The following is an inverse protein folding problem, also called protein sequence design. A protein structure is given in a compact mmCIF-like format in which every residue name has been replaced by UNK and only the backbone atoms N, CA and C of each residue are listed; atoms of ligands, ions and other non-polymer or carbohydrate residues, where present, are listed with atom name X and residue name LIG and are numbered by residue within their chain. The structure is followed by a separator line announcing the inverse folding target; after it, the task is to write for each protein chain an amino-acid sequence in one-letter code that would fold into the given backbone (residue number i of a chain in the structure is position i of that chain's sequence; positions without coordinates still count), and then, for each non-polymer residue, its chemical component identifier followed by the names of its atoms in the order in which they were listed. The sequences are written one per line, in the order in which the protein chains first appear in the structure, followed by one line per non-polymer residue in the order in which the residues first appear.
data_IF_933709097406
#
_entry.id   IF_933709097406
#
_cell.length_a   1.000
_cell.length_b   1.000
_cell.length_c   1.000
_cell.angle_alpha   90.00
_cell.angle_beta   90.00
_cell.angle_gamma   90.00
#
_symmetry.space_group_name_H-M   'P 1'
#
loop_
_entity.id
_entity.type
_entity.pdbx_description
1 polymer ?
#
# COMPACT_ATOMS: atom_id res chain seq x y z
N UNK A 1 20.82 13.45 4.85
CA UNK A 1 19.60 13.55 5.44
C UNK A 1 18.24 14.47 4.32
N UNK A 2 18.14 14.96 3.22
CA UNK A 2 17.16 15.40 2.56
C UNK A 2 15.87 14.18 2.17
N UNK A 3 17.53 12.88 1.75
CA UNK A 3 16.60 12.03 1.04
C UNK A 3 15.60 11.19 2.07
N UNK A 4 15.94 11.07 3.37
CA UNK A 4 15.51 10.04 4.27
C UNK A 4 14.25 10.78 4.55
N UNK A 5 14.41 11.78 4.69
CA UNK A 5 13.37 12.87 5.10
C UNK A 5 12.27 12.88 4.19
N UNK A 6 12.27 13.29 2.77
CA UNK A 6 11.34 12.76 1.82
C UNK A 6 10.85 11.26 1.81
N UNK A 7 11.75 10.29 1.94
CA UNK A 7 11.11 8.76 2.23
C UNK A 7 10.67 9.03 3.99
N UNK A 8 10.62 9.98 4.42
CA UNK A 8 9.72 9.57 5.57
C UNK A 8 8.36 9.76 5.48
N UNK A 9 8.38 11.15 4.82
CA UNK A 9 7.21 11.85 4.39
C UNK A 9 6.31 11.08 3.42
N UNK A 10 6.95 10.27 2.16
CA UNK A 10 6.66 9.45 1.48
C UNK A 10 5.86 8.27 2.21
N UNK A 11 6.19 7.95 3.19
CA UNK A 11 5.48 6.29 4.50
C UNK A 11 4.30 7.53 4.92
N UNK A 12 4.63 8.51 5.65
CA UNK A 12 3.34 9.26 6.17
C UNK A 12 2.26 9.66 4.63
N UNK A 13 2.59 9.67 4.02
CA UNK A 13 1.16 10.15 2.86
C UNK A 13 0.60 8.72 2.57
N UNK A 14 1.03 7.39 2.51
CA UNK A 14 1.08 6.18 2.57
C UNK A 14 0.38 5.35 3.27
N UNK A 15 1.00 5.88 4.99
CA UNK A 15 -0.10 5.76 5.96
C UNK A 15 -1.72 6.89 5.67
N UNK A 16 -1.53 8.05 5.65
CA UNK A 16 -3.28 9.04 5.85
C UNK A 16 -3.65 8.56 4.54
N UNK A 17 -3.14 8.29 3.20
CA UNK A 17 -4.01 7.97 2.30
C UNK A 17 -4.34 6.29 2.23
N UNK A 18 -4.12 5.51 3.19
CA UNK A 18 -4.19 4.20 2.87
C UNK A 18 -5.51 3.24 2.73
N UNK A 19 -6.60 4.48 3.20
CA UNK A 19 -7.99 3.72 2.75
C UNK A 19 -8.37 4.15 1.21
N UNK A 20 -7.77 5.69 0.49
CA UNK A 20 -8.38 5.93 -1.11
C UNK A 20 -7.27 4.71 -1.92
N UNK A 21 -6.03 4.69 -1.49
CA UNK A 21 -4.96 4.02 -2.43
C UNK A 21 -5.36 2.55 -2.25
N UNK A 22 -5.97 2.08 -1.10
CA UNK A 22 -6.49 0.30 -0.76
C UNK A 22 -7.81 0.25 -2.20
N UNK A 23 -8.59 1.63 -2.01
CA UNK A 23 -9.77 1.02 -2.49
C UNK A 23 -9.71 1.16 -4.30
N UNK A 24 -8.70 2.29 -4.52
CA UNK A 24 -8.51 2.01 -5.87
C UNK A 24 -7.40 1.45 -6.44
N UNK A 25 -7.21 0.77 -5.55
CA UNK A 25 -6.16 -0.92 -6.06
C UNK A 25 -7.18 -1.67 -6.21
N UNK A 26 -7.82 -1.90 -5.03
CA UNK A 26 -9.07 -3.10 -5.19
C UNK A 26 -10.06 -3.00 -6.48
N UNK A 27 -10.35 -1.52 -6.89
CA UNK A 27 -11.07 -1.43 -7.91
C UNK A 27 -10.28 -2.01 -9.31
N UNK A 28 -9.30 -1.67 -9.34
CA UNK A 28 -8.87 -2.04 -10.46
C UNK A 28 -8.25 -3.68 -10.63
N UNK A 29 -8.17 -4.58 -9.01
CA UNK A 29 -7.89 -5.44 -8.99
C UNK A 29 -9.47 -6.67 -9.43
N UNK A 30 -10.36 -5.95 -9.27
CA UNK A 30 -11.39 -6.36 -9.60
C UNK A 30 -12.16 -6.28 -11.17
N UNK A 31 -11.32 -5.36 -11.62
CA UNK A 31 -11.44 -4.89 -13.01
C UNK A 31 -10.70 -5.75 -13.73
N UNK A 32 -9.96 -6.13 -13.50
CA UNK A 32 -8.61 -7.40 -13.88
C UNK A 32 -9.29 -8.89 -13.82
N UNK A 33 -9.76 -9.14 -12.25
CA UNK A 33 -10.28 -10.35 -12.38
C UNK A 33 -11.78 -10.63 -13.01
N UNK A 34 -12.51 -9.49 -13.39
CA UNK A 34 -13.97 -9.79 -14.40
C UNK A 34 -13.25 -10.46 -15.96
N UNK A 35 -12.05 -9.59 -16.30
CA UNK A 35 -11.23 -9.41 -17.35
C UNK A 35 -10.71 -10.63 -17.51
N UNK A 36 -10.31 -11.55 -16.73
CA UNK A 36 -9.97 -12.85 -16.98
C UNK A 36 -10.91 -13.83 -16.67
N UNK A 37 -12.05 -13.99 -15.71
CA UNK A 37 -12.94 -14.71 -15.82
C UNK A 37 -14.01 -15.15 -17.07
N UNK A 38 -14.05 -13.51 -17.38
CA UNK A 38 -14.43 -13.08 -19.24
C UNK A 38 -14.13 -14.26 -20.05
N UNK A 39 -12.85 -14.43 -19.83
CA UNK A 39 -11.75 -15.44 -21.06
C UNK A 39 -11.91 -16.50 -20.27
N UNK A 40 -12.74 -17.55 -19.18
CA UNK A 40 -12.23 -18.55 -18.83
C UNK A 40 -11.35 -19.17 -17.80
N UNK A 41 -10.29 -17.88 -17.34
CA UNK A 41 -9.33 -18.11 -16.15
C UNK A 41 -9.95 -17.87 -15.57
N UNK A 42 -9.27 -18.85 -14.14
CA UNK A 42 -10.22 -18.50 -12.65
C UNK A 42 -8.47 -17.87 -12.07
N UNK A 43 -9.21 -17.09 -11.84
CA UNK A 43 -8.20 -16.50 -10.31
C UNK A 43 -8.62 -16.47 -9.21
N UNK A 44 -7.07 -16.31 -7.99
CA UNK A 44 -7.71 -16.82 -6.71
C UNK A 44 -8.82 -15.71 -6.39
N UNK A 45 -9.45 -15.82 -5.33
CA UNK A 45 -10.24 -14.90 -4.24
C UNK A 45 -9.73 -13.68 -4.12
N UNK A 46 -10.09 -12.32 -4.81
CA UNK A 46 -8.98 -10.84 -3.97
C UNK A 46 -9.60 -11.06 -2.45
N UNK A 47 -8.51 -10.16 -1.84
CA UNK A 47 -8.59 -9.95 -0.54
C UNK A 47 -9.72 -9.23 -0.51
N UNK A 48 -10.45 -8.92 0.77
CA UNK A 48 -11.12 -8.17 1.93
C UNK A 48 -10.87 -6.32 1.45
N UNK A 49 -11.81 -5.89 1.51
CA UNK A 49 -11.19 -4.38 1.46
C UNK A 49 -11.47 -3.55 2.54
N UNK A 50 -11.20 -4.56 3.74
CA UNK A 50 -10.65 -4.07 5.23
C UNK A 50 -9.39 -4.54 4.81
N UNK A 51 -8.94 -6.13 4.51
CA UNK A 51 -7.54 -7.01 4.74
C UNK A 51 -6.58 -5.62 3.41
N UNK A 52 -7.07 -5.00 2.31
CA UNK A 52 -6.41 -4.43 1.59
C UNK A 52 -6.12 -3.17 2.23
N UNK A 53 -6.99 -2.35 2.70
CA UNK A 53 -6.62 -1.04 3.87
C UNK A 53 -5.85 -1.22 4.60
N UNK A 54 -5.76 -2.50 5.81
CA UNK A 54 -4.63 -2.81 6.39
C UNK A 54 -3.32 -2.93 6.08
N UNK A 55 -3.47 -3.72 4.67
CA UNK A 55 -2.07 -3.55 4.36
C UNK A 55 -1.21 -2.54 3.97
N UNK A 56 -2.24 -1.66 3.29
CA UNK A 56 -1.28 -0.27 2.93
C UNK A 56 -1.55 0.07 4.13
N UNK A 57 -1.72 0.44 4.87
CA UNK A 57 -1.77 1.19 6.15
C UNK A 57 -0.52 0.42 6.94
N UNK A 58 -0.14 -0.73 7.23
CA UNK A 58 0.66 -1.02 7.72
C UNK A 58 2.38 -0.89 6.48
N UNK A 59 1.95 -1.15 5.52
CA UNK A 59 3.34 -0.46 4.34
C UNK A 59 3.93 0.77 4.99
N UNK A 60 2.62 2.02 5.00
CA UNK A 60 3.03 3.52 4.96
C UNK A 60 3.13 3.52 6.46
N UNK A 61 3.10 2.45 7.34
CA UNK A 61 3.89 2.92 8.84
C UNK A 61 5.58 2.11 9.23
N UNK A 62 5.41 0.93 8.20
CA UNK A 62 7.21 0.33 7.96
C UNK A 62 7.70 1.28 7.34
N UNK A 63 7.08 2.17 6.33
CA UNK A 63 8.52 2.72 5.33
C UNK A 63 8.53 4.19 6.86
N UNK A 64 7.26 4.55 7.67
CA UNK A 64 7.73 5.94 8.40
C UNK A 64 8.76 4.85 9.30
N UNK A 65 8.79 3.87 10.32
CA UNK A 65 9.29 3.33 10.96
C UNK A 65 11.20 3.30 10.63
N UNK A 66 10.90 2.48 9.33
CA UNK A 66 12.38 2.57 8.97
C UNK A 66 13.23 3.34 8.67
N UNK A 67 12.48 4.85 7.89
CA UNK A 67 12.88 6.02 7.80
C UNK A 67 13.13 6.57 8.75
N UNK A 68 12.80 6.31 9.79
CA UNK A 68 12.83 7.26 11.26
C UNK A 68 14.15 6.46 11.98
N UNK A 69 14.05 5.38 11.86
CA UNK A 69 15.34 4.74 12.76
C UNK A 69 16.43 4.63 11.86
N UNK A 70 16.73 4.98 10.47
CA UNK A 70 17.80 5.45 9.57
C UNK A 70 18.14 6.71 10.12
N UNK A 71 16.87 7.92 10.26
CA UNK A 71 17.81 9.37 10.46
C UNK A 71 18.07 8.77 11.97
N UNK A 72 17.41 8.16 12.96
CA UNK A 72 18.40 8.56 14.37
C UNK A 72 19.62 7.43 14.74
N UNK A 73 19.97 6.03 13.39
CA UNK A 73 21.26 5.68 13.55
C UNK A 73 22.31 6.83 12.54
N UNK A 74 21.91 7.83 11.77
CA UNK A 74 22.54 8.50 11.10
C UNK A 74 23.15 9.66 11.46
N UNK A 75 22.45 10.20 12.89
CA UNK A 75 22.31 11.22 13.60
C UNK A 75 23.60 11.07 14.98
#
# INVERSE_FOLDING_TARGET
MVVEITRLLLGVLIALFHRPIAKKMMQQERAIDTYFRQRGISLPTPPSDTTAQNLYFLIGIFICLLEAGRIWISL
#
